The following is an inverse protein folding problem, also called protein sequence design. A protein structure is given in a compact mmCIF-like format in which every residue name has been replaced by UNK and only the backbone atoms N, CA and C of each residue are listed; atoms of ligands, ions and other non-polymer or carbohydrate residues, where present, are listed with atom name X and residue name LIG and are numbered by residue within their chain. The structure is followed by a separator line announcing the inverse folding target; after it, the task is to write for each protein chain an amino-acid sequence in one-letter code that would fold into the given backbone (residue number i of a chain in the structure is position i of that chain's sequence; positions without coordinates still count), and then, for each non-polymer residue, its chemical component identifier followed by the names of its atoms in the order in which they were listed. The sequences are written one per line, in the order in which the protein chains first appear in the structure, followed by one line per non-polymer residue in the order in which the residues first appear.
data_IF_858332394976
#
_entry.id   IF_858332394976
#
_cell.length_a   1.000
_cell.length_b   1.000
_cell.length_c   1.000
_cell.angle_alpha   90.00
_cell.angle_beta   90.00
_cell.angle_gamma   90.00
#
_symmetry.space_group_name_H-M   'P 1'
#
loop_
_entity.id
_entity.type
_entity.pdbx_description
1 polymer ?
#
# COMPACT_ATOMS: atom_id res chain seq x y z
N UNK A 1 -7.88 -5.93 -6.97
CA UNK A 1 -7.46 -4.64 -6.32
C UNK A 1 -6.62 -3.95 -7.48
N UNK A 2 -5.39 -4.82 -7.74
CA UNK A 2 -4.37 -3.99 -8.65
C UNK A 2 -5.03 -3.99 -10.04
N UNK A 3 -5.41 -4.64 -10.71
CA UNK A 3 -6.14 -4.07 -11.94
C UNK A 3 -7.19 -3.33 -12.38
N UNK A 4 -8.13 -3.02 -10.71
CA UNK A 4 -8.51 -2.04 -11.13
C UNK A 4 -7.36 -0.60 -10.44
N UNK A 5 -6.83 -0.66 -10.49
CA UNK A 5 -5.77 0.59 -10.07
C UNK A 5 -5.09 0.87 -11.42
N UNK A 6 -4.67 -0.23 -11.74
CA UNK A 6 -4.12 -0.44 -13.29
C UNK A 6 -5.15 0.53 -14.77
N UNK A 7 -6.04 0.31 -14.27
CA UNK A 7 -7.31 0.53 -15.65
C UNK A 7 -7.42 2.06 -15.19
N UNK A 8 -7.37 2.53 -13.86
CA UNK A 8 -7.48 3.82 -13.50
C UNK A 8 -6.32 5.06 -13.63
N UNK A 9 -4.87 4.14 -13.29
CA UNK A 9 -3.99 4.90 -14.13
C UNK A 9 -3.77 4.91 -15.60
N UNK A 10 -4.25 3.63 -16.09
CA UNK A 10 -3.99 3.72 -18.06
C UNK A 10 -5.11 4.91 -18.39
N UNK A 11 -6.03 5.24 -17.56
CA UNK A 11 -6.81 5.83 -18.21
C UNK A 11 -6.34 7.45 -17.68
N UNK A 12 -5.54 7.92 -17.24
CA UNK A 12 -5.34 9.17 -16.42
C UNK A 12 -3.63 9.25 -17.14
N UNK A 13 -3.26 8.19 -17.60
CA UNK A 13 -1.82 8.54 -18.32
C UNK A 13 -1.96 9.97 -19.31
N UNK A 14 -0.85 10.56 -19.37
CA UNK A 14 -0.69 11.40 -20.74
C UNK A 14 -0.33 10.67 -22.08
N UNK A 15 -1.29 10.53 -23.43
CA UNK A 15 -1.37 9.45 -24.36
C UNK A 15 0.02 10.40 -25.50
N UNK A 16 -0.08 11.63 -25.11
CA UNK A 16 1.14 12.38 -26.18
C UNK A 16 2.55 12.37 -25.30
N UNK A 17 2.68 11.78 -24.23
CA UNK A 17 3.78 11.73 -23.26
C UNK A 17 4.46 10.07 -23.17
N UNK A 18 3.63 9.25 -23.03
CA UNK A 18 3.86 8.16 -22.62
C UNK A 18 3.07 7.11 -23.57
N UNK A 19 4.64 6.14 -24.05
CA UNK A 19 3.87 4.34 -24.60
C UNK A 19 4.11 3.71 -23.50
N UNK A 20 3.07 3.22 -23.58
CA UNK A 20 2.64 1.97 -22.28
C UNK A 20 2.34 0.54 -23.23
N UNK A 21 3.76 -0.27 -22.41
CA UNK A 21 3.17 -1.58 -22.53
C UNK A 21 2.86 -2.29 -21.15
N UNK A 22 1.39 -2.91 -21.07
CA UNK A 22 0.76 -3.33 -20.29
C UNK A 22 1.18 -4.77 -19.93
N UNK A 23 1.56 -4.77 -18.66
CA UNK A 23 2.10 -6.53 -18.51
C UNK A 23 1.04 -6.63 -17.31
N UNK A 24 0.56 -7.54 -17.33
CA UNK A 24 -0.46 -8.40 -16.14
C UNK A 24 0.11 -9.47 -16.06
N UNK A 25 0.17 -9.48 -14.32
CA UNK A 25 0.32 -11.14 -13.96
C UNK A 25 -0.88 -12.14 -13.64
N UNK A 26 -0.93 -12.94 -13.94
CA UNK A 26 -1.80 -14.16 -13.68
C UNK A 26 -2.14 -13.99 -11.68
N UNK A 27 -3.38 -14.40 -11.65
CA UNK A 27 -3.23 -15.26 -9.70
C UNK A 27 -2.40 -16.33 -9.82
N UNK A 28 -1.67 -17.09 -10.79
CA UNK A 28 -0.93 -18.19 -10.79
C UNK A 28 0.72 -17.57 -10.98
N UNK A 29 1.07 -16.50 -11.15
CA UNK A 29 1.92 -15.60 -11.57
C UNK A 29 2.78 -15.91 -12.51
N UNK A 30 2.22 -16.11 -13.82
CA UNK A 30 2.73 -15.81 -14.66
C UNK A 30 2.09 -14.38 -15.61
N UNK A 31 3.32 -14.23 -16.61
CA UNK A 31 3.47 -12.59 -17.20
C UNK A 31 2.91 -12.71 -18.53
N UNK A 32 1.99 -12.02 -19.05
CA UNK A 32 1.73 -11.99 -20.17
C UNK A 32 1.39 -10.47 -20.32
N UNK A 33 1.93 -10.05 -22.06
CA UNK A 33 1.49 -8.88 -22.31
C UNK A 33 -0.12 -8.37 -22.34
N UNK A 34 -0.48 -7.43 -21.82
CA UNK A 34 -1.82 -7.21 -20.93
C UNK A 34 -2.27 -6.63 -22.74
N UNK A 35 -3.59 -5.92 -22.26
CA UNK A 35 -4.79 -4.78 -23.40
C UNK A 35 -4.03 -3.24 -22.49
N UNK A 36 -4.18 -2.62 -23.88
CA UNK A 36 -4.00 -1.18 -23.31
C UNK A 36 -5.06 -0.04 -23.07
N UNK A 37 -6.72 -1.10 -23.03
CA UNK A 37 -7.91 -0.85 -23.01
C UNK A 37 -8.31 -0.90 -21.31
N UNK A 38 -7.92 0.51 -20.63
CA UNK A 38 -8.60 0.45 -19.05
C UNK A 38 -9.98 -0.35 -18.60
N UNK A 39 -10.50 -0.03 -20.02
CA UNK A 39 -11.95 -0.96 -19.81
C UNK A 39 -12.08 -2.12 -19.32
N UNK A 40 -11.19 -2.98 -19.92
CA UNK A 40 -10.94 -4.63 -19.44
C UNK A 40 -10.62 -4.68 -18.46
N UNK A 41 -10.27 -3.52 -17.34
CA UNK A 41 -9.58 -3.60 -16.18
C UNK A 41 -10.97 -3.12 -15.01
N UNK A 42 -12.12 -2.66 -15.75
CA UNK A 42 -13.16 -2.26 -14.72
C UNK A 42 -14.06 -3.36 -14.08
N UNK A 43 -14.61 -3.02 -13.10
CA UNK A 43 -14.94 -3.86 -12.06
C UNK A 43 -16.50 -3.89 -12.69
N UNK A 44 -16.69 -5.15 -13.12
CA UNK A 44 -18.40 -5.80 -13.08
C UNK A 44 -19.23 -5.98 -12.70
N UNK A 45 -20.24 -5.69 -11.87
CA UNK A 45 -21.21 -5.72 -10.67
C UNK A 45 -20.35 -5.95 -9.30
N UNK A 46 -20.12 -7.07 -9.07
CA UNK A 46 -19.24 -7.37 -7.88
C UNK A 46 -18.06 -8.35 -8.25
N UNK A 47 -17.78 -8.35 -9.31
CA UNK A 47 -16.45 -9.33 -10.07
C UNK A 47 -15.31 -7.78 -10.03
N UNK A 48 -14.28 -8.78 -9.56
CA UNK A 48 -12.89 -7.82 -9.26
C UNK A 48 -12.48 -8.29 -10.88
N UNK A 49 -11.98 -7.55 -11.84
CA UNK A 49 -10.87 -7.72 -13.11
C UNK A 49 -9.82 -8.64 -12.53
N UNK A 50 -9.73 -9.95 -13.24
CA UNK A 50 -8.44 -10.91 -13.62
C UNK A 50 -7.25 -10.93 -14.63
N UNK A 51 -6.34 -10.94 -14.82
CA UNK A 51 -5.31 -11.28 -15.59
C UNK A 51 -6.00 -12.62 -16.44
N UNK A 52 -6.30 -12.59 -17.59
CA UNK A 52 -6.51 -14.02 -18.52
C UNK A 52 -4.57 -14.90 -18.72
N UNK A 53 -4.62 -15.78 -19.06
CA UNK A 53 -3.71 -16.60 -19.12
C UNK A 53 -3.34 -16.48 -20.70
N UNK A 54 -4.79 -16.45 -21.70
CA UNK A 54 -4.58 -16.11 -22.99
C UNK A 54 -4.08 -15.31 -23.79
N UNK A 55 -2.58 -14.21 -23.32
CA UNK A 55 -1.91 -13.72 -23.64
C UNK A 55 -0.59 -13.88 -24.27
N UNK A 56 -0.03 -13.48 -24.90
CA UNK A 56 1.72 -13.60 -25.38
C UNK A 56 2.20 -13.24 -23.87
N UNK A 57 2.77 -14.25 -23.25
CA UNK A 57 3.68 -14.68 -22.77
C UNK A 57 4.75 -13.86 -22.60
N UNK A 58 5.61 -13.05 -21.57
CA UNK A 58 6.12 -12.29 -21.65
C UNK A 58 7.61 -12.21 -20.42
N UNK A 59 8.66 -11.70 -20.22
CA UNK A 59 9.59 -11.70 -19.27
C UNK A 59 10.34 -10.74 -19.70
N UNK A 60 10.78 -9.40 -18.74
CA UNK A 60 11.63 -8.32 -18.40
C UNK A 60 12.69 -8.93 -18.19
N UNK A 61 13.53 -8.86 -18.85
CA UNK A 61 15.29 -9.26 -18.80
C UNK A 61 15.51 -8.48 -17.51
N UNK A 62 16.22 -9.43 -16.26
CA UNK A 62 17.26 -9.26 -15.29
C UNK A 62 18.23 -8.90 -15.16
N UNK A 63 18.95 -9.08 -16.32
CA UNK A 63 20.15 -8.19 -17.08
C UNK A 63 20.60 -6.84 -17.74
N UNK A 64 20.94 -6.24 -16.50
CA UNK A 64 20.64 -4.31 -16.41
C UNK A 64 21.47 -4.08 -18.12
N UNK A 65 22.32 -4.75 -18.70
CA UNK A 65 23.00 -4.77 -20.24
C UNK A 65 21.38 -4.74 -21.19
N UNK A 66 20.53 -5.30 -20.72
CA UNK A 66 19.61 -5.37 -22.21
C UNK A 66 18.53 -4.18 -21.87
N UNK A 67 18.73 -2.89 -20.64
CA UNK A 67 18.09 -1.68 -20.91
C UNK A 67 16.47 -1.65 -20.97
N UNK A 68 15.68 -2.50 -19.91
CA UNK A 68 14.41 -2.99 -19.45
C UNK A 68 13.63 -3.69 -20.54
N UNK A 69 13.86 -4.76 -21.71
CA UNK A 69 14.18 -5.24 -22.73
C UNK A 69 13.03 -6.10 -21.90
N UNK A 70 11.85 -6.10 -22.61
CA UNK A 70 10.27 -6.66 -22.61
C UNK A 70 10.26 -7.96 -23.71
N UNK A 71 10.48 -9.74 -23.47
CA UNK A 71 11.03 -10.26 -24.27
C UNK A 71 9.50 -11.49 -24.17
N UNK A 72 9.38 -12.12 -25.59
CA UNK A 72 8.35 -13.21 -25.72
C UNK A 72 9.05 -14.31 -25.03
N UNK A 73 8.40 -15.12 -23.97
CA UNK A 73 8.39 -16.31 -23.59
C UNK A 73 8.56 -17.68 -24.39
N UNK A 74 7.11 -17.12 -24.79
CA UNK A 74 6.73 -18.54 -25.94
C UNK A 74 6.37 -18.31 -27.33
N UNK A 75 5.58 -19.45 -27.73
CA UNK A 75 5.23 -19.41 -29.44
C UNK A 75 6.19 -18.90 -30.42
N UNK A 76 5.47 -18.83 -31.81
CA UNK A 76 6.71 -18.34 -33.22
C UNK A 76 7.42 -17.90 -32.36
N UNK A 77 7.67 -16.70 -31.76
CA UNK A 77 8.19 -15.35 -31.57
C UNK A 77 9.04 -15.55 -30.39
N UNK A 78 8.98 -16.68 -29.74
CA UNK A 78 9.68 -16.34 -28.73
C UNK A 78 11.21 -16.43 -28.63
N UNK A 79 11.79 -15.43 -27.82
CA UNK A 79 12.96 -14.76 -27.84
C UNK A 79 13.00 -13.28 -28.31
N UNK A 80 11.68 -13.27 -29.19
CA UNK A 80 11.58 -11.83 -29.46
C UNK A 80 11.81 -10.51 -28.74
N UNK A 81 11.95 -9.47 -28.91
CA UNK A 81 12.14 -7.87 -27.94
C UNK A 81 10.40 -7.67 -28.55
N UNK A 82 9.67 -7.64 -27.56
CA UNK A 82 8.84 -6.70 -27.78
C UNK A 82 8.63 -5.47 -27.74
N UNK A 83 9.03 -4.84 -26.45
CA UNK A 83 9.16 -3.50 -26.22
C UNK A 83 10.69 -3.41 -25.04
N UNK A 84 11.68 -2.00 -25.09
CA UNK A 84 12.27 -1.74 -24.15
C UNK A 84 11.60 -0.77 -23.39
N UNK A 85 11.05 -0.35 -21.99
CA UNK A 85 10.72 0.17 -20.90
C UNK A 85 11.74 0.88 -20.27
N UNK A 86 11.11 2.63 -20.02
CA UNK A 86 12.18 3.77 -19.71
C UNK A 86 12.31 3.46 -17.74
N UNK A 87 10.82 3.26 -17.40
CA UNK A 87 10.60 3.03 -16.02
C UNK A 87 8.86 1.83 -16.37
N UNK A 88 9.26 1.04 -15.15
CA UNK A 88 7.96 0.75 -14.66
C UNK A 88 6.96 1.36 -13.64
N UNK A 89 5.87 0.93 -13.61
CA UNK A 89 5.06 1.77 -12.51
C UNK A 89 4.25 -0.12 -12.38
N UNK A 90 4.70 -0.22 -11.04
CA UNK A 90 4.27 -1.75 -10.66
C UNK A 90 2.85 -1.01 -9.77
N UNK A 91 1.79 -1.52 -10.51
CA UNK A 91 0.36 -1.23 -9.84
C UNK A 91 0.12 -2.43 -9.06
N UNK A 92 0.70 -3.14 -8.39
CA UNK A 92 0.56 -4.38 -7.55
C UNK A 92 0.31 -3.55 -5.74
N UNK A 93 -0.77 -4.59 -5.17
CA UNK A 93 -1.40 -4.39 -4.25
C UNK A 93 -0.65 -5.94 -3.20
N UNK A 94 -0.76 -5.53 -2.08
CA UNK A 94 -0.33 -6.76 -1.31
C UNK A 94 1.12 -7.18 -1.37
N UNK A 95 1.26 -9.07 -1.34
CA UNK A 95 2.33 -9.94 -1.37
C UNK A 95 2.48 -9.78 -2.53
N UNK A 96 4.06 -9.80 -2.94
CA UNK A 96 5.04 -9.75 -3.98
C UNK A 96 4.93 -8.24 -4.92
N UNK A 97 4.19 -7.84 -4.77
CA UNK A 97 3.74 -6.05 -5.01
C UNK A 97 4.29 -5.02 -4.24
N UNK A 98 4.29 -5.05 -3.24
CA UNK A 98 4.47 -4.24 -2.03
C UNK A 98 5.53 -4.81 -1.06
N UNK A 99 6.27 -5.84 -0.94
CA UNK A 99 6.90 -6.91 -0.04
C UNK A 99 8.50 -6.51 -0.33
N UNK A 100 8.80 -5.88 -1.28
CA UNK A 100 10.43 -5.47 -1.87
C UNK A 100 10.46 -6.37 -3.07
N UNK A 101 9.91 -7.40 -3.41
CA UNK A 101 10.19 -9.20 -4.56
C UNK A 101 10.08 -8.20 -5.38
N UNK A 102 9.21 -7.60 -5.87
CA UNK A 102 9.35 -7.17 -7.59
C UNK A 102 10.15 -5.75 -7.72
N UNK A 103 10.13 -5.05 -6.35
CA UNK A 103 11.12 -3.79 -6.35
C UNK A 103 12.80 -4.45 -6.81
N UNK A 104 12.64 -5.44 -6.00
CA UNK A 104 14.66 -6.60 -6.15
C UNK A 104 14.44 -6.83 -7.59
N UNK A 105 13.71 -7.92 -8.37
CA UNK A 105 13.73 -7.46 -9.83
C UNK A 105 14.06 -6.73 -10.73
N UNK A 106 13.07 -5.21 -10.65
CA UNK A 106 13.42 -4.32 -11.07
C UNK A 106 15.17 -3.25 -10.53
N UNK A 107 15.00 -3.42 -9.32
CA UNK A 107 16.66 -3.58 -9.22
C UNK A 107 17.80 -4.65 -10.17
N UNK A 108 17.69 -5.26 -9.93
CA UNK A 108 18.54 -5.79 -10.96
C UNK A 108 18.61 -6.17 -12.32
N UNK A 109 17.51 -5.68 -12.87
CA UNK A 109 16.97 -5.52 -14.22
C UNK A 109 17.78 -3.98 -14.43
N UNK A 110 17.74 -3.25 -13.34
CA UNK A 110 18.27 -1.82 -13.51
C UNK A 110 17.22 -0.85 -14.52
N UNK A 111 16.35 -0.84 -14.01
CA UNK A 111 14.87 -0.58 -15.14
C UNK A 111 14.30 0.22 -13.61
N UNK A 112 14.30 1.80 -13.53
CA UNK A 112 13.66 2.97 -12.68
C UNK A 112 12.42 2.35 -12.53
N UNK A 113 11.28 2.88 -11.31
CA UNK A 113 10.23 2.21 -11.11
C UNK A 113 10.00 3.50 -9.87
N UNK A 114 8.43 3.35 -10.28
CA UNK A 114 7.31 3.90 -9.67
C UNK A 114 7.38 3.51 -8.05
N UNK A 115 7.47 4.31 -7.01
CA UNK A 115 7.43 3.85 -5.45
C UNK A 115 8.45 3.78 -4.70
N UNK A 116 8.27 3.17 -3.49
CA UNK A 116 9.71 3.07 -2.64
C UNK A 116 10.70 1.84 -3.14
N UNK A 117 11.28 1.66 -2.65
CA UNK A 117 12.79 0.82 -2.60
C UNK A 117 12.47 -0.42 -2.18
N UNK A 118 13.69 -1.29 -2.28
CA UNK A 118 13.65 -2.98 -1.26
C UNK A 118 13.20 -2.61 -0.14
N UNK A 119 13.90 -2.07 0.57
CA UNK A 119 14.39 -1.55 2.02
C UNK A 119 12.73 -1.16 2.56
N UNK A 120 12.02 -0.31 1.86
CA UNK A 120 11.16 0.57 2.29
C UNK A 120 10.00 -0.43 2.42
N UNK A 121 9.53 -0.93 0.98
CA UNK A 121 8.74 -2.13 0.34
C UNK A 121 8.63 -3.35 1.48
N UNK A 122 9.81 -3.74 2.01
CA UNK A 122 9.86 -5.07 2.61
C UNK A 122 9.70 -4.76 4.20
N UNK A 123 9.34 -3.17 4.75
CA UNK A 123 9.83 -3.03 6.44
C UNK A 123 8.78 -2.19 6.59
N UNK A 124 7.85 -1.46 5.15
CA UNK A 124 6.89 -1.41 5.34
C UNK A 124 5.28 -1.95 5.37
N UNK A 125 5.73 -3.33 4.57
CA UNK A 125 4.99 -4.92 4.98
C UNK A 125 4.64 -5.08 5.77
N UNK A 126 5.59 -5.12 6.68
CA UNK A 126 5.58 -5.71 7.66
C UNK A 126 5.81 -5.33 8.97
N UNK A 127 4.35 -5.21 10.24
CA UNK A 127 3.87 -4.20 10.79
C UNK A 127 4.74 -4.55 11.87
N UNK A 128 5.60 -5.42 12.56
CA UNK A 128 7.02 -5.13 13.33
C UNK A 128 8.13 -4.13 13.12
N UNK A 129 8.34 -4.15 12.36
CA UNK A 129 9.53 -3.95 11.70
C UNK A 129 9.00 -1.93 11.33
N UNK A 130 7.95 -2.19 10.49
CA UNK A 130 7.26 -0.24 10.75
C UNK A 130 7.48 0.21 11.95
N UNK A 131 6.52 -0.20 12.96
CA UNK A 131 6.59 0.07 13.65
C UNK A 131 8.14 0.44 15.11
N UNK A 132 9.10 -0.78 15.06
CA UNK A 132 10.19 -0.63 15.43
C UNK A 132 10.80 0.40 14.62
N UNK A 133 11.13 0.61 13.25
CA UNK A 133 11.42 2.10 12.82
C UNK A 133 11.09 3.45 13.06
N UNK A 134 9.97 3.71 13.12
CA UNK A 134 8.81 4.64 13.04
C UNK A 134 9.25 5.06 14.61
N UNK A 135 8.93 4.06 15.63
CA UNK A 135 9.45 4.39 17.40
C UNK A 135 10.92 4.87 17.49
N UNK A 136 12.00 4.06 16.85
CA UNK A 136 13.42 4.32 16.88
C UNK A 136 13.66 5.80 16.45
N UNK A 137 13.28 6.84 15.77
CA UNK A 137 12.62 7.78 15.15
C UNK A 137 11.72 8.99 16.08
N UNK A 138 11.55 8.13 17.27
CA UNK A 138 11.14 9.32 17.72
C UNK A 138 9.10 9.54 17.67
N UNK A 139 8.58 8.49 16.77
CA UNK A 139 7.26 8.98 16.11
C UNK A 139 6.35 7.75 17.07
N UNK A 140 5.11 8.82 17.12
CA UNK A 140 4.22 8.23 17.53
C UNK A 140 3.39 6.50 17.12
N UNK A 141 3.67 5.93 18.08
CA UNK A 141 3.13 4.56 17.10
C UNK A 141 2.25 3.51 18.82
N UNK A 142 1.72 2.64 18.46
CA UNK A 142 0.54 2.35 19.07
C UNK A 142 1.29 0.91 19.75
N UNK A 143 0.94 0.70 21.01
CA UNK A 143 1.96 -0.81 21.51
C UNK A 143 1.23 -1.82 20.99
N UNK A 144 2.46 -2.92 21.08
CA UNK A 144 2.24 -3.97 20.37
C UNK A 144 2.52 -5.13 20.85
N UNK A 145 2.38 -6.26 20.59
CA UNK A 145 3.06 -7.30 21.13
C UNK A 145 3.07 -8.18 20.08
N UNK A 146 4.27 -9.03 19.53
CA UNK A 146 4.82 -10.23 18.45
C UNK A 146 4.65 -11.06 19.15
N UNK A 147 3.93 -12.35 17.82
CA UNK A 147 4.07 -13.34 18.36
C UNK A 147 4.85 -14.30 17.70
N UNK A 148 5.82 -14.83 17.61
CA UNK A 148 6.61 -15.42 16.71
C UNK A 148 6.34 -16.63 16.60
N UNK A 149 6.40 -17.48 15.55
CA UNK A 149 6.74 -19.31 15.46
C UNK A 149 6.86 -19.33 16.75
N UNK A 150 5.82 -20.78 17.48
CA UNK A 150 6.60 -21.46 18.48
C UNK A 150 6.29 -20.97 19.77
N UNK A 151 5.78 -19.31 20.06
CA UNK A 151 5.16 -18.29 20.75
C UNK A 151 3.24 -18.69 20.85
N UNK A 152 3.01 -19.16 21.87
CA UNK A 152 1.61 -19.75 21.46
C UNK A 152 0.56 -18.52 21.93
N UNK A 153 0.25 -18.15 22.80
CA UNK A 153 -0.22 -16.70 23.34
C UNK A 153 0.58 -15.88 24.04
N UNK A 154 -0.06 -14.51 24.60
CA UNK A 154 0.51 -13.34 25.43
C UNK A 154 0.55 -13.96 26.70
N UNK A 155 1.79 -13.21 27.57
CA UNK A 155 1.95 -13.21 28.82
C UNK A 155 1.03 -12.48 29.37
N UNK A 156 0.43 -12.72 31.28
CA UNK A 156 0.03 -11.88 31.74
C UNK A 156 0.75 -10.03 32.06
N UNK A 157 1.63 -10.38 31.64
CA UNK A 157 2.19 -8.81 31.75
C UNK A 157 1.66 -8.01 30.61
N UNK A 158 1.75 -8.65 29.58
CA UNK A 158 1.98 -8.48 27.90
C UNK A 158 0.14 -8.27 28.23
N UNK A 159 -0.80 -8.81 28.39
CA UNK A 159 -1.87 -8.73 28.49
C UNK A 159 -2.41 -7.16 29.51
N UNK A 160 -1.81 -7.33 30.52
CA UNK A 160 -1.93 -5.62 31.26
C UNK A 160 -1.29 -4.28 30.86
N UNK A 161 -0.66 -5.15 29.79
CA UNK A 161 0.54 -3.65 28.77
C UNK A 161 -0.90 -3.31 27.92
N UNK A 162 -1.22 -4.53 27.54
CA UNK A 162 -2.41 -3.64 25.94
C UNK A 162 -3.43 -3.55 26.80
N UNK A 163 -4.10 -4.33 27.59
CA UNK A 163 -5.40 -4.15 27.80
C UNK A 163 -6.41 -4.16 27.02
N UNK A 164 -7.87 -4.25 27.28
CA UNK A 164 -8.94 -4.17 26.01
C UNK A 164 -9.60 -3.52 25.78
N UNK A 165 -10.14 -3.55 24.67
CA UNK A 165 -9.85 -4.59 23.86
C UNK A 165 -8.48 -4.78 23.07
N UNK A 166 -8.33 -5.64 22.51
CA UNK A 166 -6.58 -6.11 21.21
C UNK A 166 -7.45 -6.41 20.00
N UNK A 167 -6.70 -5.61 18.80
CA UNK A 167 -6.76 -6.16 17.73
C UNK A 167 -5.73 -7.75 17.21
N UNK A 168 -5.77 -8.30 17.16
CA UNK A 168 -4.72 -9.44 16.53
C UNK A 168 -4.86 -9.88 15.15
N UNK A 169 -3.90 -9.80 14.46
CA UNK A 169 -3.58 -9.65 12.98
C UNK A 169 -2.30 -10.17 12.46
N UNK A 170 -1.91 -10.52 10.98
CA UNK A 170 -1.33 -11.00 10.73
C UNK A 170 -0.41 -10.02 10.83
N UNK A 171 1.05 -10.58 10.66
CA UNK A 171 2.49 -9.37 10.42
C UNK A 171 2.58 -8.49 9.75
N UNK A 172 2.07 -9.33 8.38
CA UNK A 172 2.43 -8.97 6.75
C UNK A 172 1.34 -9.36 5.89
N UNK A 173 0.52 -8.57 5.53
CA UNK A 173 -0.93 -8.86 5.29
C UNK A 173 -1.60 -6.98 5.13
N UNK A 174 -2.07 -7.54 3.71
CA UNK A 174 -3.21 -5.67 3.97
C UNK A 174 -4.65 -6.13 4.05
N UNK A 175 -5.35 -5.26 3.47
CA UNK A 175 -6.78 -5.40 3.63
C UNK A 175 -7.46 -5.47 4.52
N UNK A 176 -7.21 -5.80 6.07
CA UNK A 176 -7.99 -6.26 6.93
C UNK A 176 -7.78 -7.52 6.88
N UNK A 177 -7.53 -8.49 5.98
CA UNK A 177 -7.08 -10.02 6.08
C UNK A 177 -7.02 -10.41 7.17
N UNK A 178 -7.66 -11.43 8.25
CA UNK A 178 -7.11 -11.98 9.08
C UNK A 178 -6.88 -11.14 10.39
N UNK A 179 -7.56 -10.05 10.70
CA UNK A 179 -8.01 -9.71 11.62
C UNK A 179 -8.75 -9.98 12.39
N UNK A 180 -9.10 -10.11 13.52
CA UNK A 180 -9.60 -10.00 15.00
C UNK A 180 -9.61 -9.23 16.17
N UNK A 181 -10.91 -8.14 16.45
CA UNK A 181 -11.03 -7.52 17.61
C UNK A 181 -10.92 -8.47 18.36
N UNK A 182 -10.57 -8.70 20.11
CA UNK A 182 -10.65 -9.61 20.98
C UNK A 182 -11.09 -8.12 22.37
N UNK A 183 -12.26 -8.72 22.49
CA UNK A 183 -13.13 -7.78 24.06
C UNK A 183 -12.83 -8.51 25.24
N UNK A 184 -12.31 -9.59 24.81
CA UNK A 184 -12.22 -10.41 26.26
C UNK A 184 -11.43 -11.17 26.00
N UNK A 185 -10.89 -11.49 27.30
CA UNK A 185 -9.09 -12.59 26.91
C UNK A 185 -8.90 -14.25 26.51
N UNK A 186 -10.48 -14.75 26.41
CA UNK A 186 -11.18 -16.16 25.99
C UNK A 186 -11.18 -16.56 24.77
N UNK A 187 -10.95 -15.42 24.15
CA UNK A 187 -11.60 -15.09 22.42
C UNK A 187 -10.12 -15.35 21.87
N UNK A 188 -8.63 -14.48 22.12
CA UNK A 188 -7.41 -14.55 22.01
C UNK A 188 -6.77 -15.53 21.31
N UNK A 189 -6.68 -16.86 22.35
CA UNK A 189 -6.58 -17.81 21.40
C UNK A 189 -6.77 -18.45 19.74
N UNK A 190 -8.34 -18.70 19.47
CA UNK A 190 -8.63 -18.64 18.88
C UNK A 190 -8.15 -17.15 17.92
N UNK A 191 -7.90 -16.30 17.90
CA UNK A 191 -7.43 -14.99 17.16
C UNK A 191 -6.68 -15.23 16.84
N UNK A 192 -5.48 -15.65 17.47
CA UNK A 192 -4.16 -15.91 17.00
C UNK A 192 -3.89 -17.34 16.31
N UNK A 193 -4.83 -18.18 16.23
CA UNK A 193 -4.88 -19.55 15.23
C UNK A 193 -5.49 -18.60 13.88
N UNK A 194 -6.72 -17.83 14.25
CA UNK A 194 -6.74 -17.18 12.90
C UNK A 194 -5.71 -16.83 12.44
N UNK A 195 -5.18 -15.58 12.87
CA UNK A 195 -4.17 -14.59 12.15
C UNK A 195 -3.40 -15.68 11.57
N UNK A 196 -2.61 -17.16 12.30
CA UNK A 196 -2.23 -18.13 11.48
C UNK A 196 -2.11 -18.45 10.29
N UNK A 197 -3.65 -18.49 10.22
CA UNK A 197 -3.74 -19.25 8.89
C UNK A 197 -3.39 -18.17 7.94
N UNK A 198 -2.51 -16.80 8.34
CA UNK A 198 -2.27 -15.95 6.84
C UNK A 198 -1.24 -15.75 7.28
N UNK A 199 -0.09 -15.54 7.99
CA UNK A 199 1.32 -15.53 8.41
C UNK A 199 1.61 -16.09 9.99
N UNK A 200 2.33 -17.02 9.61
CA UNK A 200 3.03 -17.25 11.09
C UNK A 200 3.53 -16.53 12.38
N UNK A 201 3.85 -15.20 11.75
CA UNK A 201 4.09 -14.12 12.98
C UNK A 201 2.87 -13.36 12.84
N UNK A 202 2.48 -13.11 14.22
CA UNK A 202 1.23 -12.43 14.58
C UNK A 202 1.45 -11.01 15.50
N UNK A 203 0.76 -10.47 15.28
CA UNK A 203 0.95 -9.13 16.06
C UNK A 203 -0.83 -8.73 17.09
N UNK A 204 -0.42 -8.47 18.09
CA UNK A 204 -1.31 -8.18 18.75
C UNK A 204 -1.07 -6.50 19.53
N UNK A 205 -2.25 -6.38 18.86
CA UNK A 205 -2.55 -4.38 19.54
C UNK A 205 -3.34 -4.05 20.10
N UNK A 206 -2.78 -3.32 21.23
CA UNK A 206 -3.66 -2.19 22.14
C UNK A 206 -4.36 -1.67 20.94
N UNK A 207 -6.45 -1.35 21.01
CA UNK A 207 -6.91 -0.58 20.96
C UNK A 207 -6.76 1.28 20.79
N UNK A 208 -6.83 1.53 19.94
CA UNK A 208 -6.75 3.15 19.76
C UNK A 208 -7.80 3.91 19.72
N UNK A 209 -8.36 4.03 20.47
CA UNK A 209 -9.26 5.00 20.60
C UNK A 209 -8.74 6.59 19.54
N UNK A 210 -9.29 6.82 18.48
CA UNK A 210 -9.35 7.77 18.00
C UNK A 210 -10.28 8.24 16.41
N UNK A 211 -10.00 9.63 15.99
CA UNK A 211 -10.61 9.52 14.51
C UNK A 211 -9.64 8.88 13.37
N UNK A 212 -10.16 8.12 12.42
CA UNK A 212 -9.07 7.63 11.72
C UNK A 212 -8.80 8.64 10.62
N UNK A 213 -7.17 9.20 10.40
CA UNK A 213 -7.54 9.41 9.15
C UNK A 213 -6.46 9.39 8.24
N UNK A 214 -6.26 9.57 6.84
CA UNK A 214 -5.21 9.36 6.25
C UNK A 214 -4.02 10.91 5.51
N UNK A 215 -3.06 10.58 5.12
CA UNK A 215 -2.04 11.66 4.71
C UNK A 215 -1.16 10.93 3.92
N UNK A 216 -0.89 11.45 2.42
CA UNK A 216 -0.55 11.09 1.23
C UNK A 216 0.79 12.18 1.02
N UNK A 217 2.00 11.07 0.85
CA UNK A 217 3.23 11.59 0.86
C UNK A 217 3.61 11.69 -0.83
N UNK A 218 4.20 12.43 -1.14
CA UNK A 218 4.79 12.45 -2.57
C UNK A 218 6.44 12.88 -2.50
N UNK A 219 7.24 12.75 -3.05
CA UNK A 219 8.42 12.70 -3.26
C UNK A 219 8.62 13.44 -5.02
N UNK A 220 9.43 14.57 -5.48
CA UNK A 220 8.99 14.98 -6.53
C UNK A 220 10.74 14.83 -7.18
N UNK A 221 10.89 15.13 -8.47
CA UNK A 221 12.00 14.96 -9.11
C UNK A 221 13.50 15.69 -8.61
N UNK A 222 13.30 16.96 -7.80
CA UNK A 222 14.20 17.48 -7.46
C UNK A 222 14.40 16.99 -5.67
N UNK A 223 14.02 16.09 -5.53
CA UNK A 223 14.06 15.62 -3.71
C UNK A 223 13.55 16.05 -3.21
N UNK A 224 12.76 16.94 -2.84
CA UNK A 224 11.24 17.84 -2.66
C UNK A 224 10.48 16.91 -1.93
N UNK A 225 9.60 16.48 -0.48
CA UNK A 225 9.50 15.66 -0.11
C UNK A 225 8.10 16.31 0.41
N UNK A 226 6.80 16.07 -0.05
CA UNK A 226 5.19 16.89 0.74
C UNK A 226 4.27 15.66 1.01
N UNK A 227 3.84 16.80 1.66
CA UNK A 227 2.21 15.79 2.35
C UNK A 227 1.08 16.51 1.62
N UNK A 228 0.68 15.95 1.36
CA UNK A 228 -1.05 16.06 0.90
C UNK A 228 -1.94 16.96 2.23
N UNK A 229 -3.28 17.42 2.05
CA UNK A 229 -4.79 17.57 2.95
C UNK A 229 -4.42 16.45 3.76
N UNK A 230 -4.91 16.48 5.03
CA UNK A 230 -5.49 15.23 5.41
C UNK A 230 -6.79 14.55 5.09
N UNK A 231 -6.91 13.69 5.21
CA UNK A 231 -8.43 13.01 4.66
C UNK A 231 -9.42 12.57 5.92
N UNK A 232 -10.34 12.24 6.37
CA UNK A 232 -11.08 11.61 7.56
C UNK A 232 -11.84 10.23 6.82
N UNK A 233 -11.37 9.61 7.30
CA UNK A 233 -12.18 8.31 7.02
C UNK A 233 -13.73 8.03 8.01
N UNK A 234 -15.07 8.54 7.69
CA UNK A 234 -16.10 8.28 8.57
C UNK A 234 -17.03 7.43 7.85
N UNK A 235 -17.13 5.98 9.63
CA UNK A 235 -17.90 5.53 9.08
C UNK A 235 -19.38 6.04 9.53
N UNK A 236 -20.63 5.28 9.00
CA UNK A 236 -22.11 5.88 9.10
C UNK A 236 -22.53 5.30 10.46
N UNK A 237 -23.24 6.03 11.22
CA UNK A 237 -23.55 5.55 12.38
C UNK A 237 -23.64 4.16 12.78
N UNK A 238 -22.57 2.98 12.92
CA UNK A 238 -22.43 2.29 13.77
C UNK A 238 -22.61 2.21 14.86
N UNK A 239 -23.74 1.39 15.64
CA UNK A 239 -23.73 1.92 17.74
C UNK A 239 -22.43 1.37 18.04
N UNK A 240 -22.07 2.18 18.84
CA UNK A 240 -20.15 2.00 19.09
C UNK A 240 -19.94 0.38 19.80
N UNK A 241 -21.11 -0.24 20.05
CA UNK A 241 -21.16 -1.69 20.10
C UNK A 241 -21.54 -2.65 19.11
N UNK A 242 -21.06 -2.16 17.53
CA UNK A 242 -21.01 -2.99 16.63
C UNK A 242 -20.08 -3.49 16.50
N UNK A 243 -19.53 -5.01 15.97
CA UNK A 243 -18.16 -5.83 15.97
C UNK A 243 -18.39 -4.95 14.73
N UNK A 244 -18.80 -4.09 13.94
CA UNK A 244 -18.77 -3.76 12.40
C UNK A 244 -17.36 -2.95 12.35
N UNK A 245 -16.60 -4.51 11.60
CA UNK A 245 -14.92 -3.89 11.58
C UNK A 245 -14.52 -3.30 9.85
N UNK A 246 -14.27 -2.21 9.59
CA UNK A 246 -13.87 -1.57 8.44
C UNK A 246 -13.04 -2.92 7.55
N UNK A 247 -13.76 -3.86 7.28
CA UNK A 247 -13.33 -5.21 6.18
C UNK A 247 -13.43 -4.43 4.83
N UNK A 248 -12.32 -5.48 3.83
CA UNK A 248 -12.14 -5.23 2.78
C UNK A 248 -13.47 -5.12 2.04
N UNK A 249 -14.41 -6.06 2.30
CA UNK A 249 -16.39 -5.64 1.46
C UNK A 249 -16.58 -4.22 1.76
N UNK A 250 -16.74 -3.38 3.08
CA UNK A 250 -17.21 -2.51 3.30
C UNK A 250 -16.15 -1.52 3.20
N UNK A 251 -14.83 -1.62 2.56
CA UNK A 251 -13.70 -0.55 2.35
C UNK A 251 -13.99 -0.44 0.29
N UNK A 252 -14.74 -1.45 -0.76
CA UNK A 252 -14.25 -1.66 -1.54
C UNK A 252 -15.38 -1.41 -2.61
N UNK A 253 -16.60 -2.24 -1.64
CA UNK A 253 -17.77 -2.88 -2.96
C UNK A 253 -18.98 -2.29 -2.36
N UNK A 254 -19.06 -1.94 -1.03
CA UNK A 254 -20.36 -1.34 -0.26
C UNK A 254 -20.53 0.31 0.01
N UNK A 255 -19.68 0.84 -0.74
CA UNK A 255 -20.17 2.22 -0.87
C UNK A 255 -20.64 3.00 0.35
N UNK A 256 -19.69 2.39 1.00
CA UNK A 256 -21.20 2.69 2.84
C UNK A 256 -19.84 4.20 3.77
N UNK A 257 -18.90 4.22 2.87
CA UNK A 257 -17.72 5.41 3.63
C UNK A 257 -18.11 6.67 3.34
N UNK A 258 -17.95 7.90 4.52
CA UNK A 258 -18.00 9.16 4.20
C UNK A 258 -16.85 9.73 4.69
N UNK A 259 -16.06 10.80 3.43
CA UNK A 259 -14.89 10.77 3.44
C UNK A 259 -15.36 12.59 3.18
N UNK A 260 -14.14 13.30 4.49
CA UNK A 260 -13.92 14.56 4.57
C UNK A 260 -12.64 14.89 3.85
N UNK A 261 -12.42 15.37 2.64
CA UNK A 261 -11.31 15.60 2.21
C UNK A 261 -11.24 17.56 1.94
N UNK A 262 -10.58 17.78 2.70
CA UNK A 262 -9.63 18.62 4.30
C UNK A 262 -10.79 17.61 4.86
N UNK A 263 -10.25 16.66 5.91
CA UNK A 263 -10.48 16.62 7.10
C UNK A 263 -11.01 17.81 8.17
N UNK A 264 -11.87 17.49 8.84
CA UNK A 264 -12.53 18.57 9.11
C UNK A 264 -11.72 18.40 11.26
N UNK A 265 -10.46 19.15 10.99
CA UNK A 265 -9.48 18.97 12.13
C UNK A 265 -9.46 20.95 12.60
N UNK A 266 -8.62 20.75 14.00
CA UNK A 266 -8.04 21.98 13.93
C UNK A 266 -6.69 21.84 12.96
N UNK A 267 -6.29 23.11 12.81
CA UNK A 267 -5.48 23.50 11.41
C UNK A 267 -4.02 22.96 12.16
N UNK A 268 -3.34 23.06 13.45
CA UNK A 268 -2.32 22.67 14.67
C UNK A 268 -2.04 21.02 14.33
N UNK A 269 -3.67 20.03 14.49
CA UNK A 269 -3.10 19.05 14.21
C UNK A 269 -3.31 18.76 13.23
N UNK A 270 -3.83 19.33 11.68
CA UNK A 270 -3.02 18.64 10.73
C UNK A 270 -1.95 18.96 10.39
N UNK A 271 -1.47 20.00 10.59
CA UNK A 271 0.13 20.04 9.98
C UNK A 271 1.08 19.17 11.12
N UNK A 272 0.68 18.78 12.53
CA UNK A 272 1.38 17.96 12.71
C UNK A 272 1.21 16.26 12.21
N UNK A 273 -0.29 16.41 11.77
CA UNK A 273 0.09 14.83 11.29
C UNK A 273 0.65 14.98 9.76
N UNK A 274 0.95 15.92 8.90
CA UNK A 274 1.47 16.29 7.33
C UNK A 274 3.07 16.34 7.90
N UNK A 275 3.40 17.09 9.37
CA UNK A 275 5.03 16.46 9.53
C UNK A 275 5.35 15.26 9.57
N UNK A 276 4.26 14.16 10.81
CA UNK A 276 4.39 12.95 11.00
C UNK A 276 4.73 12.20 9.91
N UNK A 277 3.69 12.79 9.05
CA UNK A 277 3.71 11.73 7.93
C UNK A 277 4.92 11.88 6.90
N UNK A 278 5.55 13.01 6.56
CA UNK A 278 6.82 13.22 5.74
C UNK A 278 8.03 12.50 6.98
N UNK A 279 8.11 12.91 8.25
CA UNK A 279 8.62 11.65 8.83
C UNK A 279 8.75 10.63 9.01
N UNK A 280 7.72 9.58 8.49
CA UNK A 280 7.43 8.41 8.70
C UNK A 280 8.05 8.02 7.20
N UNK A 281 8.04 8.55 6.28
CA UNK A 281 7.92 8.57 4.67
C UNK A 281 9.80 8.02 5.26
N UNK A 282 10.14 9.31 5.75
CA UNK A 282 11.94 9.15 5.64
C UNK A 282 12.81 8.17 6.70
N UNK A 283 11.64 7.95 7.55
CA UNK A 283 11.95 6.69 8.60
C UNK A 283 12.28 5.52 8.56
N UNK A 284 11.23 4.91 7.11
CA UNK A 284 10.97 3.67 6.26
C UNK A 284 12.54 4.07 5.02
N UNK A 285 12.59 5.05 4.82
CA UNK A 285 13.74 5.54 3.48
C UNK A 285 12.25 4.81 2.15
N UNK A 286 11.45 5.60 1.85
CA UNK A 286 10.56 5.65 1.18
C UNK A 286 10.75 6.23 -0.11
N UNK A 287 10.64 6.59 -0.76
CA UNK A 287 11.16 7.02 -1.88
C UNK A 287 9.22 7.21 -2.83
N UNK A 288 9.13 7.86 -3.99
CA UNK A 288 8.22 8.31 -4.96
C UNK A 288 6.98 8.80 -3.79
N UNK A 289 6.01 7.51 -3.22
CA UNK A 289 5.29 7.49 -2.23
C UNK A 289 4.81 6.59 -1.67
N UNK A 290 3.79 7.44 -0.67
CA UNK A 290 3.33 6.71 0.40
C UNK A 290 1.80 7.15 1.03
N UNK A 291 0.87 6.81 1.88
CA UNK A 291 -0.12 7.04 2.87
C UNK A 291 0.29 6.47 3.74
N UNK A 292 0.17 7.29 4.64
CA UNK A 292 0.17 7.40 6.39
C UNK A 292 -1.12 7.35 7.05
N UNK A 293 -1.18 6.11 7.57
CA UNK A 293 -2.95 6.57 8.16
C UNK A 293 -2.76 6.71 10.01
N UNK A 294 -3.16 7.11 10.73
CA UNK A 294 -3.28 7.77 11.82
C UNK A 294 -4.35 7.55 12.69
N UNK A 295 -4.79 7.45 14.18
CA UNK A 295 -5.56 7.66 14.52
C UNK A 295 -5.46 9.26 15.46
N UNK A 296 -6.47 10.28 15.34
CA UNK A 296 -6.19 11.31 16.19
C UNK A 296 -6.96 11.00 17.40
N UNK A 297 -6.21 10.83 18.68
CA UNK A 297 -6.59 10.88 19.79
C UNK A 297 -6.50 11.86 20.39
N UNK A 298 -7.04 11.78 21.65
CA UNK A 298 -6.69 12.80 22.83
C UNK A 298 -5.27 13.74 23.49
N UNK A 299 -4.60 12.81 23.13
CA UNK A 299 -3.58 12.95 23.59
C UNK A 299 -2.51 13.38 22.18
N UNK A 300 -3.25 13.03 21.02
CA UNK A 300 -2.67 13.64 19.63
C UNK A 300 -2.58 12.86 18.78
N UNK A 301 -1.87 12.65 17.66
CA UNK A 301 -1.97 11.87 16.38
C UNK A 301 -0.73 10.70 16.67
N UNK A 302 -1.64 9.70 16.19
CA UNK A 302 -0.92 8.38 16.75
C UNK A 302 -0.78 7.37 15.29
N UNK A 303 0.57 6.87 14.61
CA UNK A 303 0.72 6.49 13.44
C UNK A 303 0.13 5.17 13.51
N UNK A 304 -0.26 4.59 12.55
CA UNK A 304 -1.39 2.84 12.26
C UNK A 304 -0.01 2.67 11.62
N UNK A 305 0.04 2.73 10.54
CA UNK A 305 0.60 1.66 9.08
C UNK A 305 1.19 3.19 8.39
N UNK A 306 2.06 2.57 7.14
CA UNK A 306 2.55 2.98 6.19
C UNK A 306 2.34 1.79 5.27
N UNK A 307 1.55 2.80 4.04
CA UNK A 307 1.74 2.16 2.75
C UNK A 307 2.36 2.46 1.59
N UNK A 308 2.93 1.85 1.26
CA UNK A 308 4.40 1.71 0.57
C UNK A 308 3.26 1.75 -0.87
N UNK A 309 2.70 1.51 -1.48
CA UNK A 309 1.78 1.47 -2.98
C UNK A 309 0.23 1.57 -2.36
N UNK A 310 -0.33 2.97 -2.24
CA UNK A 310 -1.59 3.05 -1.63
C UNK A 310 -2.38 2.76 -2.67
N UNK A 311 -3.60 2.30 -3.03
CA UNK A 311 -4.78 2.63 -3.87
C UNK A 311 -4.85 3.47 -4.76
N UNK A 312 -5.21 3.38 -5.82
CA UNK A 312 -4.87 4.57 -7.36
C UNK A 312 -6.39 4.29 -7.82
N UNK A 313 -7.29 3.26 -7.64
CA UNK A 313 -8.76 3.46 -8.07
C UNK A 313 -9.59 5.42 -8.31
N UNK A 314 -10.30 4.91 -8.57
CA UNK A 314 -11.02 6.68 -8.74
C UNK A 314 -11.97 6.71 -7.50
N UNK A 315 -11.79 6.04 -6.48
CA UNK A 315 -12.68 6.40 -5.31
C UNK A 315 -11.27 6.28 -4.22
N UNK A 316 -9.88 5.74 -4.54
CA UNK A 316 -9.03 5.32 -4.00
C UNK A 316 -8.46 7.41 -2.78
N UNK A 317 -8.20 7.67 -2.04
CA UNK A 317 -8.01 8.49 -1.09
C UNK A 317 -6.73 9.34 -1.19
N UNK A 318 -5.35 8.33 -2.04
CA UNK A 318 -4.05 8.58 -1.95
C UNK A 318 -4.82 9.75 -3.51
N UNK A 319 -5.06 9.74 -4.60
CA UNK A 319 -4.84 10.57 -5.21
C UNK A 319 -6.51 11.95 -5.23
N UNK A 320 -7.30 11.58 -4.50
CA UNK A 320 -8.13 12.66 -3.80
C UNK A 320 -7.45 13.58 -2.76
N UNK A 321 -6.75 13.20 -2.37
CA UNK A 321 -5.85 14.02 -1.12
C UNK A 321 -5.09 15.20 -2.10
N UNK A 322 -4.19 14.12 -3.19
CA UNK A 322 -3.57 15.15 -3.39
C UNK A 322 -4.43 16.05 -5.13
N UNK A 323 -4.91 15.59 -5.46
CA UNK A 323 -6.34 16.71 -6.15
C UNK A 323 -6.75 17.54 -5.52
N UNK A 324 -7.05 17.59 -4.02
CA UNK A 324 -7.70 18.63 -3.00
C UNK A 324 -6.36 19.41 -2.66
N UNK A 325 -4.97 18.95 -2.82
CA UNK A 325 -4.13 19.71 -2.47
C UNK A 325 -3.54 20.66 -3.44
N UNK A 326 -4.07 20.59 -5.19
CA UNK A 326 -4.00 21.31 -5.99
C UNK A 326 -3.33 20.69 -7.09
N UNK A 327 -2.77 19.16 -6.91
CA UNK A 327 -2.19 18.32 -8.18
C UNK A 327 -3.41 16.99 -8.32
N UNK A 328 -3.72 17.23 -9.45
CA UNK A 328 -4.78 16.56 -10.58
C UNK A 328 -3.81 15.34 -10.67
N UNK A 329 -5.36 14.01 -10.87
CA UNK A 329 -4.40 12.87 -11.34
C UNK A 329 -3.31 12.52 -12.46
N UNK A 330 -3.46 13.36 -13.55
CA UNK A 330 -2.81 13.19 -14.33
C UNK A 330 -1.29 13.67 -13.72
N UNK A 331 -0.93 14.69 -13.78
CA UNK A 331 0.14 15.24 -12.72
C UNK A 331 0.53 14.39 -11.96
N UNK A 332 -0.18 13.99 -11.07
CA UNK A 332 0.11 13.12 -9.81
C UNK A 332 1.08 11.84 -10.29
N UNK A 333 0.19 10.87 -11.05
CA UNK A 333 1.43 10.09 -12.21
C UNK A 333 2.59 10.72 -13.08
N UNK A 334 2.51 11.52 -13.59
CA UNK A 334 3.94 12.01 -14.46
C UNK A 334 4.52 12.41 -13.35
N UNK A 335 4.44 13.45 -12.48
CA UNK A 335 4.93 13.64 -10.87
C UNK A 335 5.99 11.67 -10.70
N UNK A 336 4.98 11.13 -9.71
CA UNK A 336 5.94 10.08 -10.18
C UNK A 336 6.53 9.06 -10.48
N UNK A 337 6.40 9.41 -12.54
CA UNK A 337 6.96 8.86 -13.00
C UNK A 337 8.49 9.78 -13.07
N UNK A 338 8.14 10.74 -12.75
CA UNK A 338 9.36 11.61 -13.50
C UNK A 338 10.39 11.16 -12.27
N UNK A 339 9.69 11.26 -11.18
CA UNK A 339 10.40 11.16 -9.80
C UNK A 339 10.82 9.78 -9.75
N UNK A 340 10.73 8.66 -10.51
CA UNK A 340 11.62 7.46 -10.65
C UNK A 340 12.45 7.17 -11.86
N UNK A 341 12.17 8.29 -12.27
CA UNK A 341 13.47 8.54 -13.66
C UNK A 341 14.36 9.40 -13.46
N UNK A 342 14.31 10.16 -12.47
CA UNK A 342 15.24 11.49 -12.10
C UNK A 342 15.97 10.23 -10.66
N UNK A 343 15.87 9.39 -9.94
CA UNK A 343 15.75 8.67 -8.95
C UNK A 343 17.10 7.37 -9.80
N UNK A 344 16.61 7.57 -11.11
CA UNK A 344 17.18 5.83 -11.53
C UNK A 344 17.18 4.31 -10.61
N UNK A 345 18.31 3.67 -10.61
CA UNK A 345 18.53 2.30 -9.67
C UNK A 345 19.21 2.14 -9.38
N UNK A 346 19.60 1.35 -8.31
CA UNK A 346 21.12 1.11 -7.73
C UNK A 346 21.26 1.36 -5.94
N UNK A 347 22.24 1.26 -5.28
CA UNK A 347 22.59 2.19 -4.60
C UNK A 347 22.58 3.49 -4.29
N UNK A 348 21.49 4.11 -4.04
CA UNK A 348 21.30 5.44 -3.26
C UNK A 348 21.93 5.92 -1.93
#
# INVERSE_FOLDING_TARGET
MSCVSAGSVLSNLDPDRYDVVPIGITVDGSWVLGSSDPSSLAISGRALPSVDKDGTSVVLSADPTREGEVISFDGSDAGAVLASVDVVFPVLHGAYGEDGTIQGLLELAGVPYVGPGVLASAAGMDKEFTKKLLAAEGLPVGVQVVLRPGTATLTEEQKAELGLPVFVKPARGGSSIGITRVSNWDGLDGAIAHARLHDPKVIVEGAIIGREVECGVLEFPNGDVKASVVAEIRMPDSDADSDAFYDFDTKYLDDVCEFDIPAKLEESVSDQIRELAVRAFKALDCQGLSRVDFFVTADGPVINEINTMPGFTSISMYPKMWNATGIDYRTLISTLVDTAIARGTGLR
#
